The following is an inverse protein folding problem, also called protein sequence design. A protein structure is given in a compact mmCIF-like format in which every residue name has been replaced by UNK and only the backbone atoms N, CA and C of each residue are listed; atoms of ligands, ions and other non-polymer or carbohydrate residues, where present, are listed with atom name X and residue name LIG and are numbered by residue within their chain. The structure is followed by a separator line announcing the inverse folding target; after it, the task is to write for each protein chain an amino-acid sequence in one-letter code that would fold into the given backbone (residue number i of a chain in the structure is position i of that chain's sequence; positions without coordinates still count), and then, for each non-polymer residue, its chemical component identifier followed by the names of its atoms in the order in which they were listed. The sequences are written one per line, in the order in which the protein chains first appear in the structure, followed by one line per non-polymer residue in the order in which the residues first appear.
data_IF_942004848439
#
_entry.id   IF_942004848439
#
_cell.length_a   1.000
_cell.length_b   1.000
_cell.length_c   1.000
_cell.angle_alpha   90.00
_cell.angle_beta   90.00
_cell.angle_gamma   90.00
#
_symmetry.space_group_name_H-M   'P 1'
#
loop_
_entity.id
_entity.type
_entity.pdbx_description
1 polymer ?
#
# COMPACT_ATOMS: atom_id res chain seq x y z
N UNK A 1 9.64 4.27 17.40
CA UNK A 1 9.14 5.07 16.52
C UNK A 1 9.76 6.24 16.65
N UNK A 2 10.58 6.44 15.97
CA UNK A 2 10.71 8.78 15.94
C UNK A 2 9.21 8.51 14.97
N UNK A 3 8.17 9.47 15.52
CA UNK A 3 6.85 9.74 14.69
C UNK A 3 6.95 9.95 13.12
N UNK A 4 8.54 10.63 12.95
CA UNK A 4 8.29 11.47 11.40
C UNK A 4 8.83 9.97 10.31
N UNK A 5 9.10 8.52 11.30
CA UNK A 5 9.98 7.72 10.13
C UNK A 5 8.91 7.00 9.53
N UNK A 6 7.24 7.05 10.41
CA UNK A 6 6.41 6.08 9.55
C UNK A 6 5.48 7.07 8.59
N UNK A 7 5.41 8.68 8.93
CA UNK A 7 5.58 9.67 7.81
C UNK A 7 6.27 9.57 6.59
N UNK A 8 7.77 9.15 6.82
CA UNK A 8 8.52 8.99 5.88
C UNK A 8 8.41 7.29 5.25
N UNK A 9 8.18 6.22 5.76
CA UNK A 9 7.87 5.52 5.16
C UNK A 9 6.62 5.44 4.06
N UNK A 10 5.66 6.08 4.95
CA UNK A 10 4.31 6.33 3.87
C UNK A 10 4.61 6.81 2.67
N UNK A 11 5.51 7.95 2.91
CA UNK A 11 5.59 9.09 1.72
C UNK A 11 6.56 7.84 0.67
N UNK A 12 7.24 7.21 0.86
CA UNK A 12 8.18 6.11 -0.25
C UNK A 12 7.14 5.58 -0.68
N UNK A 13 6.34 5.24 0.31
CA UNK A 13 5.30 3.99 -0.55
C UNK A 13 4.41 4.29 -1.89
N UNK A 14 3.93 5.46 -1.23
CA UNK A 14 3.05 6.23 -2.09
C UNK A 14 3.95 6.85 -3.20
N UNK A 15 5.17 7.78 -3.02
CA UNK A 15 5.52 8.01 -4.15
C UNK A 15 5.92 7.13 -5.36
N UNK A 16 6.87 5.53 -4.91
CA UNK A 16 7.39 4.73 -5.48
C UNK A 16 5.24 3.96 -6.42
N UNK A 17 4.59 4.28 -5.45
CA UNK A 17 2.95 4.16 -6.20
C UNK A 17 2.85 4.87 -7.43
N UNK A 18 3.22 6.15 -6.97
CA UNK A 18 2.67 7.06 -8.16
C UNK A 18 3.75 6.98 -9.61
N UNK A 19 4.83 6.40 -9.06
CA UNK A 19 6.23 6.49 -10.31
C UNK A 19 5.69 5.70 -11.36
N UNK A 20 4.79 4.34 -10.86
CA UNK A 20 4.39 3.49 -11.74
C UNK A 20 3.58 4.03 -13.16
N UNK A 21 3.46 3.79 -14.10
CA UNK A 21 2.20 3.94 -14.84
C UNK A 21 1.41 3.41 -14.91
N UNK A 22 1.69 1.96 -14.65
CA UNK A 22 0.62 0.80 -14.15
C UNK A 22 -0.32 0.90 -12.96
N UNK A 23 0.20 1.06 -12.06
CA UNK A 23 -0.35 1.80 -10.95
C UNK A 23 -1.70 2.91 -11.43
N UNK A 24 -0.58 4.04 -11.76
CA UNK A 24 -1.35 5.06 -12.41
C UNK A 24 -2.42 4.87 -13.13
N UNK A 25 -2.51 4.25 -14.15
CA UNK A 25 -3.36 3.72 -14.96
C UNK A 25 -4.66 2.76 -14.24
N UNK A 26 -4.22 2.08 -13.63
CA UNK A 26 -5.07 1.15 -13.13
C UNK A 26 -6.21 2.03 -11.79
N UNK A 27 -5.42 3.28 -10.97
CA UNK A 27 -6.43 3.64 -10.70
C UNK A 27 -6.90 4.81 -11.25
N UNK A 28 -7.06 5.09 -12.02
CA UNK A 28 -7.26 6.45 -12.98
C UNK A 28 -8.85 5.97 -13.75
N UNK A 29 -9.42 6.51 -13.56
CA UNK A 29 -10.69 6.41 -14.27
C UNK A 29 -10.59 6.55 -15.61
N UNK A 30 -12.22 5.20 -16.12
CA UNK A 30 -12.25 5.27 -17.81
C UNK A 30 -12.37 7.10 -18.35
N UNK A 31 -11.60 6.79 -18.99
CA UNK A 31 -11.86 8.35 -20.06
C UNK A 31 -11.09 10.07 -19.00
N UNK A 32 -10.22 9.78 -18.63
CA UNK A 32 -9.57 10.43 -17.56
C UNK A 32 -8.00 10.36 -18.04
N UNK A 33 -7.38 11.15 -17.89
CA UNK A 33 -5.88 11.38 -18.38
C UNK A 33 -5.52 10.48 -17.38
N UNK A 34 -4.52 9.56 -17.63
CA UNK A 34 -3.63 8.91 -16.48
C UNK A 34 -2.55 9.56 -16.21
N UNK A 35 -2.48 10.31 -15.40
CA UNK A 35 -1.50 11.12 -14.01
C UNK A 35 -1.55 11.08 -12.52
N UNK A 36 -0.34 10.88 -12.43
CA UNK A 36 -0.15 10.67 -11.16
C UNK A 36 -0.75 11.36 -10.12
N UNK A 37 -0.69 13.07 -10.67
CA UNK A 37 -2.16 13.72 -9.64
C UNK A 37 -3.67 13.28 -9.50
N UNK A 38 -3.71 12.64 -10.57
CA UNK A 38 -5.66 12.08 -10.80
C UNK A 38 -5.26 10.79 -9.82
N UNK A 39 -4.44 10.18 -9.59
CA UNK A 39 -4.11 8.76 -8.92
C UNK A 39 -3.78 9.25 -7.37
N UNK A 40 -3.25 10.50 -7.46
CA UNK A 40 -3.05 10.64 -5.80
C UNK A 40 -4.21 10.82 -5.04
N UNK A 41 -5.20 11.06 -6.00
CA UNK A 41 -6.91 11.06 -5.03
C UNK A 41 -7.20 10.07 -4.46
N UNK A 42 -6.69 8.67 -5.56
CA UNK A 42 -7.15 7.49 -4.76
C UNK A 42 -6.54 6.70 -3.60
N UNK A 43 -5.24 7.70 -3.45
CA UNK A 43 -4.44 7.03 -2.38
C UNK A 43 -4.02 7.60 -1.09
N UNK A 44 -4.38 6.95 0.43
CA UNK A 44 -4.53 7.58 1.30
C UNK A 44 -3.32 6.81 2.24
N UNK A 45 -2.92 7.77 3.08
CA UNK A 45 -1.75 7.81 4.12
C UNK A 45 -2.73 7.21 5.39
N UNK A 46 -3.34 6.56 5.58
CA UNK A 46 -4.44 6.26 6.62
C UNK A 46 -5.71 4.82 5.68
N UNK A 47 -5.88 3.89 6.74
CA UNK A 47 -6.99 3.38 6.65
C UNK A 47 -8.37 4.06 6.20
N UNK A 48 -8.69 4.16 4.59
CA UNK A 48 -10.05 5.19 4.55
C UNK A 48 -11.03 3.84 4.71
N UNK A 49 -11.91 4.36 5.06
CA UNK A 49 -13.40 4.01 5.63
C UNK A 49 -14.38 4.03 4.70
N UNK A 50 -14.16 5.41 4.26
CA UNK A 50 -15.88 6.15 3.91
C UNK A 50 -16.03 5.60 2.92
N UNK A 51 -16.72 4.36 2.60
CA UNK A 51 -17.52 3.60 1.75
C UNK A 51 -19.11 3.74 2.16
N UNK A 52 -19.66 2.76 1.19
CA UNK A 52 -19.73 3.21 -0.45
C UNK A 52 -18.93 4.62 -1.04
N UNK A 53 -18.75 5.03 -1.62
CA UNK A 53 -18.42 6.26 -2.52
C UNK A 53 -19.47 6.26 -3.48
N UNK A 54 -19.70 8.01 -3.91
CA UNK A 54 -20.91 8.50 -4.98
C UNK A 54 -20.65 7.17 -6.21
N UNK A 55 -19.58 7.32 -7.05
CA UNK A 55 -19.48 6.32 -7.71
C UNK A 55 -18.05 5.36 -7.66
N UNK A 56 -18.37 4.37 -8.89
CA UNK A 56 -17.47 2.95 -8.10
C UNK A 56 -15.70 3.39 -8.59
N UNK A 57 -15.25 3.05 -7.90
CA UNK A 57 -13.93 3.75 -7.80
C UNK A 57 -12.60 2.47 -7.15
N UNK A 58 -11.31 2.64 -7.49
CA UNK A 58 -10.54 2.14 -6.76
C UNK A 58 -9.62 2.82 -6.10
N UNK A 59 -9.19 2.12 -4.74
CA UNK A 59 -8.62 2.75 -3.97
C UNK A 59 -7.31 2.24 -3.37
N UNK A 60 -6.44 2.49 -2.81
CA UNK A 60 -5.39 2.23 -1.99
C UNK A 60 -5.27 2.82 -0.87
N UNK A 61 -4.90 2.46 0.60
CA UNK A 61 -4.74 3.10 1.56
C UNK A 61 -3.24 2.18 2.16
N UNK A 62 -2.47 3.41 2.82
CA UNK A 62 -1.23 2.54 3.41
C UNK A 62 -0.85 3.03 4.39
N UNK A 63 -0.27 2.12 5.96
CA UNK A 63 -0.49 2.72 7.33
C UNK A 63 0.88 1.37 7.90
N UNK A 64 1.43 2.43 8.40
CA UNK A 64 3.00 1.73 9.21
C UNK A 64 2.72 1.72 10.82
N UNK A 65 2.33 0.62 11.05
CA UNK A 65 2.12 0.22 12.63
C UNK A 65 3.94 -0.47 12.87
N UNK A 66 4.04 0.46 14.51
CA UNK A 66 5.31 -0.53 14.93
C UNK A 66 4.75 -1.90 15.58
N UNK A 67 5.69 -2.99 15.45
CA UNK A 67 5.35 -4.17 16.35
C UNK A 67 6.42 -3.72 17.42
N UNK A 68 6.48 -4.44 18.26
CA UNK A 68 6.98 -5.35 19.49
C UNK A 68 8.10 -5.99 18.91
N UNK A 69 9.60 -5.67 18.98
CA UNK A 69 10.46 -6.63 18.86
C UNK A 69 10.63 -7.52 19.57
N UNK A 70 11.16 -8.71 19.34
CA UNK A 70 11.77 -9.80 20.28
C UNK A 70 13.01 -9.53 21.22
N UNK A 71 13.36 -8.72 20.22
CA UNK A 71 14.87 -8.12 20.95
C UNK A 71 15.44 -6.46 21.52
N UNK A 72 15.29 -6.45 22.39
CA UNK A 72 15.92 -4.51 22.59
C UNK A 72 16.53 -3.45 21.61
N UNK A 73 17.24 -4.56 20.25
CA UNK A 73 18.07 -3.98 19.44
C UNK A 73 17.45 -3.83 18.47
N UNK A 74 16.45 -4.10 18.25
CA UNK A 74 15.77 -4.37 16.55
C UNK A 74 14.31 -3.76 16.68
N UNK A 75 13.70 -3.09 16.25
CA UNK A 75 12.97 -3.28 15.82
C UNK A 75 12.04 -3.52 14.62
N UNK A 76 10.35 -3.89 14.88
CA UNK A 76 10.17 -3.95 13.19
C UNK A 76 8.68 -3.20 13.25
N UNK A 77 8.93 -2.85 11.77
CA UNK A 77 7.43 -2.10 10.96
C UNK A 77 6.87 -2.84 10.71
N UNK A 78 5.42 -3.01 10.66
CA UNK A 78 4.12 -3.67 9.96
C UNK A 78 4.00 -2.58 8.97
N UNK A 79 4.06 -2.83 7.48
CA UNK A 79 3.64 -1.86 6.66
C UNK A 79 2.33 -2.32 5.87
N UNK A 80 1.27 -2.10 5.69
CA UNK A 80 0.12 -2.47 5.51
C UNK A 80 -0.28 -1.80 4.07
N UNK A 81 -0.77 -2.10 3.24
CA UNK A 81 -1.21 -1.66 1.63
C UNK A 81 -2.62 -2.16 1.61
N UNK A 82 -3.73 -1.67 2.01
CA UNK A 82 -5.07 -2.08 1.27
C UNK A 82 -5.06 -1.46 -0.05
N UNK A 83 -5.70 -2.53 -0.61
CA UNK A 83 -6.00 -2.29 -2.43
C UNK A 83 -7.51 -2.51 -2.41
N UNK A 84 -8.63 -1.99 -3.05
CA UNK A 84 -9.50 -2.07 -3.09
C UNK A 84 -10.31 -1.15 -3.97
N UNK A 85 -11.33 -2.61 -5.25
CA UNK A 85 -11.74 -2.03 -6.35
C UNK A 85 -13.31 -2.18 -5.88
N UNK A 86 -13.97 -1.41 -6.42
CA UNK A 86 -15.52 -1.33 -6.84
C UNK A 86 -15.75 -2.65 -8.20
N UNK A 87 -16.78 -3.74 -7.65
CA UNK A 87 -17.32 -5.04 -7.99
C UNK A 87 -17.74 -4.84 -9.63
N UNK A 88 -18.56 -3.52 -9.71
CA UNK A 88 -19.01 -3.29 -11.24
C UNK A 88 -17.79 -2.42 -12.15
N UNK A 89 -17.27 -2.42 -11.70
CA UNK A 89 -15.73 -1.66 -12.24
C UNK A 89 -15.20 -3.23 -13.54
N UNK A 90 -15.33 -4.43 -13.07
CA UNK A 90 -14.97 -5.74 -13.98
C UNK A 90 -15.65 -5.89 -14.89
N UNK A 91 -14.53 -6.06 -15.87
CA UNK A 91 -15.42 -6.16 -17.33
C UNK A 91 -16.04 -7.45 -17.97
N UNK A 92 -15.77 -8.87 -16.58
CA UNK A 92 -16.42 -10.18 -16.51
C UNK A 92 -15.78 -11.22 -17.75
N UNK A 93 -15.02 -10.81 -18.53
CA UNK A 93 -14.78 -11.30 -19.87
C UNK A 93 -12.91 -11.69 -19.47
N UNK A 94 -12.68 -10.83 -18.88
CA UNK A 94 -11.08 -11.19 -17.59
C UNK A 94 -11.01 -11.60 -16.58
N UNK A 95 -9.99 -12.54 -16.65
CA UNK A 95 -9.63 -13.47 -15.42
C UNK A 95 -8.76 -12.42 -14.33
N UNK A 96 -7.79 -11.27 -14.51
CA UNK A 96 -7.28 -10.27 -14.03
C UNK A 96 -8.06 -9.49 -13.87
N UNK A 97 -8.13 -8.74 -13.07
CA UNK A 97 -9.12 -7.66 -12.25
C UNK A 97 -8.33 -6.30 -11.95
N UNK A 98 -8.84 -5.31 -12.01
CA UNK A 98 -8.50 -4.11 -11.25
C UNK A 98 -7.58 -4.07 -10.16
N UNK A 99 -8.12 -5.13 -8.91
CA UNK A 99 -7.85 -5.26 -7.95
C UNK A 99 -6.30 -6.17 -7.88
N UNK A 100 -6.54 -6.85 -8.68
CA UNK A 100 -5.17 -7.96 -8.66
C UNK A 100 -3.94 -7.34 -9.49
N UNK A 101 -4.65 -6.31 -10.36
CA UNK A 101 -3.13 -5.97 -10.94
C UNK A 101 -2.68 -4.74 -10.47
N UNK A 102 -3.82 -3.99 -9.60
CA UNK A 102 -3.15 -3.01 -8.83
C UNK A 102 -2.39 -4.07 -7.20
N UNK A 103 -2.63 -4.83 -6.64
CA UNK A 103 -1.89 -5.86 -5.85
C UNK A 103 -0.55 -6.18 -6.14
N UNK A 104 -0.63 -6.92 -7.98
CA UNK A 104 0.84 -7.47 -8.88
C UNK A 104 2.01 -6.18 -8.57
N UNK A 105 1.28 -5.08 -9.49
CA UNK A 105 1.55 -3.89 -9.31
C UNK A 105 2.45 -3.35 -7.93
N UNK A 106 1.76 -3.09 -6.90
CA UNK A 106 2.28 -2.80 -5.66
C UNK A 106 3.06 -3.81 -4.51
N UNK A 107 3.05 -5.47 -5.54
CA UNK A 107 4.66 -6.10 -4.39
C UNK A 107 5.13 -5.75 -5.38
N UNK A 108 5.09 -5.89 -6.58
CA UNK A 108 6.15 -5.45 -7.64
C UNK A 108 7.56 -4.27 -7.13
N UNK A 109 6.46 -2.96 -6.73
CA UNK A 109 7.41 -1.97 -6.35
C UNK A 109 8.32 -2.45 -4.89
N UNK A 110 7.61 -2.82 -4.40
CA UNK A 110 8.18 -3.30 -2.50
C UNK A 110 8.59 -4.22 -2.20
N UNK A 111 8.34 -5.55 -2.73
CA UNK A 111 9.45 -6.22 -2.48
C UNK A 111 10.86 -6.24 -2.92
N UNK A 112 11.44 -6.71 -2.22
CA UNK A 112 13.14 -6.86 -1.91
C UNK A 112 13.59 -5.43 -1.82
N UNK A 113 12.67 -4.38 -1.49
CA UNK A 113 13.37 -2.76 -1.52
C UNK A 113 14.61 -2.87 -0.70
N UNK A 114 15.22 -2.29 -0.31
CA UNK A 114 15.81 -2.22 0.61
C UNK A 114 15.82 -0.22 1.33
N UNK A 115 14.77 0.33 0.70
CA UNK A 115 14.77 2.07 0.95
C UNK A 115 14.31 2.00 2.38
N UNK A 116 13.65 0.68 3.42
CA UNK A 116 12.64 0.54 4.46
C UNK A 116 13.41 0.18 5.55
N UNK A 117 14.71 0.97 6.49
CA UNK A 117 15.20 0.61 7.40
C UNK A 117 16.09 -0.60 7.49
N UNK A 118 16.47 -1.73 7.70
CA UNK A 118 18.10 -2.53 7.58
C UNK A 118 17.36 -3.85 6.66
N UNK A 119 18.28 -4.05 5.37
CA UNK A 119 18.02 -4.96 4.43
C UNK A 119 16.47 -5.06 3.58
N UNK A 120 16.46 -5.88 3.52
CA UNK A 120 15.20 -5.69 2.95
C UNK A 120 13.62 -5.84 3.30
N UNK A 121 13.17 -5.20 2.53
CA UNK A 121 11.53 -5.35 2.68
C UNK A 121 11.09 -7.06 2.52
N UNK A 122 10.32 -7.39 4.08
CA UNK A 122 10.30 -9.27 3.86
C UNK A 122 8.93 -9.03 3.52
N UNK A 123 8.66 -9.96 2.67
CA UNK A 123 6.52 -10.30 2.24
C UNK A 123 6.00 -10.78 3.79
N UNK A 124 5.47 -10.37 4.37
CA UNK A 124 4.27 -11.23 5.66
C UNK A 124 3.23 -11.55 5.04
N UNK A 125 3.04 -11.57 3.90
CA UNK A 125 1.33 -12.50 3.37
C UNK A 125 0.87 -11.51 2.66
N UNK A 126 -0.59 -11.84 2.20
CA UNK A 126 -1.88 -11.15 1.26
C UNK A 126 -3.12 -11.35 1.89
N UNK A 127 -4.60 -11.09 2.64
CA UNK A 127 -5.14 -11.34 2.81
C UNK A 127 -6.53 -10.24 2.11
N UNK A 128 -7.37 -11.34 1.70
CA UNK A 128 -8.89 -10.73 1.08
C UNK A 128 -9.14 -9.59 2.07
N UNK A 129 -9.61 -8.62 1.29
CA UNK A 129 -10.29 -7.18 1.84
C UNK A 129 -11.27 -6.43 1.52
N UNK A 130 -12.68 -6.75 2.44
CA UNK A 130 -13.74 -6.28 1.53
C UNK A 130 -14.37 -4.90 2.77
N UNK A 131 -14.06 -3.74 2.05
CA UNK A 131 -14.43 -2.88 3.08
C UNK A 131 -16.06 -2.91 3.17
N UNK A 132 -16.94 -3.19 2.19
CA UNK A 132 -18.02 -3.40 2.13
C UNK A 132 -18.54 -4.29 0.86
N UNK A 133 -19.55 -4.98 1.20
CA UNK A 133 -20.46 -6.27 -0.26
C UNK A 133 -19.70 -5.80 -1.83
N UNK A 134 -19.82 -4.34 -1.96
CA UNK A 134 -19.96 -3.78 -3.51
C UNK A 134 -18.40 -3.83 -3.44
N UNK A 135 -17.53 -3.93 -2.42
CA UNK A 135 -15.74 -3.38 -2.84
C UNK A 135 -15.15 -4.66 -2.60
N UNK A 136 -13.87 -5.01 -3.01
CA UNK A 136 -13.39 -6.11 -2.77
C UNK A 136 -11.76 -5.70 -3.20
N UNK A 137 -10.82 -6.54 -2.93
CA UNK A 137 -8.90 -6.72 -2.90
C UNK A 137 -8.72 -7.35 -1.99
N UNK A 138 -7.69 -6.73 -1.76
CA UNK A 138 -6.29 -7.48 -0.58
C UNK A 138 -5.87 -6.34 0.08
N UNK A 139 -4.91 -7.12 1.46
CA UNK A 139 -4.29 -6.46 2.33
C UNK A 139 -2.96 -7.49 2.37
N UNK A 140 -1.88 -6.38 1.79
CA UNK A 140 -0.58 -6.80 1.45
C UNK A 140 -0.06 -6.66 2.70
N UNK A 141 0.92 -7.35 3.16
CA UNK A 141 2.08 -7.00 4.70
C UNK A 141 3.00 -7.19 4.36
N UNK A 142 4.14 -6.24 4.76
CA UNK A 142 5.29 -6.24 4.46
C UNK A 142 6.08 -6.08 6.05
N UNK A 143 7.43 -6.53 6.31
CA UNK A 143 7.72 -5.94 7.84
C UNK A 143 9.03 -5.56 6.87
N UNK A 144 9.67 -4.75 7.79
CA UNK A 144 10.88 -3.86 7.80
C UNK A 144 11.58 -3.75 8.77
N UNK A 145 12.99 -4.39 9.46
CA UNK A 145 13.36 -4.48 10.76
C UNK A 145 14.41 -2.96 11.00
N UNK A 146 14.64 -2.33 11.61
CA UNK A 146 15.36 -1.45 12.23
C UNK A 146 15.97 -0.99 13.92
N UNK A 147 16.98 -0.34 13.91
CA UNK A 147 17.69 -0.26 14.81
C UNK A 147 17.07 0.86 15.94
N UNK A 148 16.99 -0.16 17.39
CA UNK A 148 16.43 0.51 19.22
C UNK A 148 17.30 1.83 19.11
N UNK A 149 16.77 2.67 19.35
CA UNK A 149 17.41 4.37 19.82
C UNK A 149 18.66 3.97 21.13
N UNK A 150 18.81 3.04 21.14
CA UNK A 150 19.87 2.39 22.37
C UNK A 150 21.28 2.29 22.20
N UNK A 151 21.61 2.26 20.51
CA UNK A 151 23.12 2.18 20.34
C UNK A 151 23.61 2.98 19.50
N UNK A 152 23.17 3.94 18.26
CA UNK A 152 23.18 4.67 17.36
C UNK A 152 23.81 6.20 17.99
N UNK A 153 24.59 6.32 18.77
CA UNK A 153 24.89 7.86 18.85
C UNK A 153 25.79 8.20 20.04
N UNK A 154 27.24 7.81 19.40
CA UNK A 154 28.14 8.93 19.63
C UNK A 154 28.84 8.89 18.29
#
# INVERSE_FOLDING_TARGET
MILTQRTQYKQKIIDRLLSSPAVVEALTKDGEPAAPESARQHIFPYRFIQFPTQEPDCYISVDVVTAKSGTASIRTSQIFVWICCHKGLFSGDAYETRADRLAAETDRLLSGSTDFGIGRLQWEGMQLYEPTPEYYGYVLQYSASDFSRGRGGK
#
